data_IF_592141321785
#
_entry.id   IF_592141321785
#
_cell.length_a   1.000
_cell.length_b   1.000
_cell.length_c   1.000
_cell.angle_alpha   90.00
_cell.angle_beta   90.00
_cell.angle_gamma   90.00
#
_symmetry.space_group_name_H-M   'P 1'
#
loop_
_entity.id
_entity.type
_entity.pdbx_description
1 polymer ?
#
# COMPACT_ATOMS: atom_id res chain seq x y z
N UNK A 1 -3.10 -15.82 6.53
CA UNK A 1 -4.34 -15.42 7.35
C UNK A 1 -3.61 -14.63 8.37
N UNK A 2 -5.17 -14.04 8.93
CA UNK A 2 -5.07 -12.64 9.68
C UNK A 2 -5.81 -13.09 10.25
N UNK A 3 -6.59 -13.11 11.88
CA UNK A 3 -7.61 -13.12 12.78
C UNK A 3 -7.32 -13.12 14.11
N UNK A 4 -8.43 -12.43 15.04
CA UNK A 4 -8.73 -12.37 16.21
C UNK A 4 -9.67 -13.20 17.10
N UNK A 5 -8.96 -13.17 18.57
CA UNK A 5 -9.73 -14.33 19.49
C UNK A 5 -9.52 -13.91 20.97
N UNK A 6 -10.34 -14.01 21.42
CA UNK A 6 -10.72 -13.89 22.78
C UNK A 6 -9.74 -15.27 23.48
N UNK A 7 -8.73 -14.75 24.63
CA UNK A 7 -8.37 -15.66 25.34
C UNK A 7 -7.92 -14.82 26.59
N UNK A 8 -7.64 -16.15 27.21
CA UNK A 8 -7.17 -15.98 28.77
C UNK A 8 -5.54 -15.76 28.90
N UNK A 9 -5.11 -14.07 28.99
CA UNK A 9 -4.26 -14.12 28.56
C UNK A 9 -2.90 -14.50 29.89
N UNK A 10 -3.20 -14.76 31.06
CA UNK A 10 -2.68 -15.36 32.39
C UNK A 10 -2.00 -16.78 31.35
N UNK A 11 -2.65 -17.30 30.87
CA UNK A 11 -2.53 -19.01 30.60
C UNK A 11 -0.88 -18.71 29.54
N UNK A 12 -0.44 -17.80 29.00
CA UNK A 12 0.72 -17.13 28.69
C UNK A 12 1.43 -17.28 29.61
N UNK A 13 1.62 -16.80 30.63
CA UNK A 13 2.76 -16.95 32.04
C UNK A 13 3.15 -16.05 31.59
N UNK A 14 3.02 -14.96 31.14
CA UNK A 14 3.95 -13.70 31.36
C UNK A 14 4.46 -13.24 33.04
N UNK A 15 4.01 -13.33 34.14
CA UNK A 15 4.61 -13.47 34.80
C UNK A 15 5.67 -14.50 35.34
N UNK A 16 5.80 -15.41 35.08
CA UNK A 16 6.75 -16.42 35.20
C UNK A 16 8.58 -16.38 33.91
N UNK A 17 8.35 -15.28 33.34
CA UNK A 17 8.96 -14.79 32.65
C UNK A 17 10.17 -14.26 32.60
N UNK A 18 10.74 -13.88 33.50
CA UNK A 18 11.92 -13.14 33.90
C UNK A 18 12.89 -13.77 33.21
N UNK A 19 13.52 -13.07 32.64
CA UNK A 19 14.76 -13.18 31.62
C UNK A 19 14.43 -13.79 29.99
N UNK A 20 13.40 -13.86 29.60
CA UNK A 20 12.74 -14.37 28.21
C UNK A 20 12.71 -12.70 27.83
N UNK A 21 13.02 -12.59 26.03
CA UNK A 21 12.87 -11.79 25.19
C UNK A 21 11.46 -11.81 25.31
N UNK A 22 11.13 -10.44 26.29
CA UNK A 22 9.74 -9.89 26.32
C UNK A 22 9.79 -8.42 25.30
N UNK A 23 9.31 -8.15 23.93
CA UNK A 23 9.30 -6.75 23.00
C UNK A 23 8.34 -6.18 23.97
N UNK A 24 8.64 -5.17 24.41
CA UNK A 24 8.08 -3.49 25.27
C UNK A 24 8.36 -2.50 24.20
N UNK A 25 6.35 -2.00 23.62
CA UNK A 25 7.17 -0.80 23.03
C UNK A 25 7.90 0.26 23.56
N UNK A 26 7.27 0.58 24.85
CA UNK A 26 8.48 1.40 25.08
C UNK A 26 9.74 1.39 25.10
N UNK A 27 10.36 0.15 24.63
CA UNK A 27 11.88 -0.19 24.45
C UNK A 27 12.31 0.60 23.00
N UNK A 28 11.36 0.78 22.08
CA UNK A 28 11.60 1.12 20.91
C UNK A 28 10.89 2.92 21.00
N UNK A 29 10.68 3.21 21.69
CA UNK A 29 10.25 4.69 21.95
C UNK A 29 11.03 6.12 21.67
N UNK A 30 12.53 5.82 21.65
CA UNK A 30 13.56 6.88 21.72
C UNK A 30 12.84 7.75 20.96
N UNK A 31 11.97 8.74 21.69
CA UNK A 31 11.38 10.42 21.68
C UNK A 31 10.77 10.46 20.51
N UNK A 32 9.82 8.98 20.00
CA UNK A 32 8.80 9.30 19.28
C UNK A 32 7.66 9.04 19.91
N UNK A 33 6.58 8.90 19.07
CA UNK A 33 4.94 8.98 19.88
C UNK A 33 4.99 7.93 20.28
N UNK A 34 4.27 7.26 21.30
CA UNK A 34 3.77 5.81 21.92
C UNK A 34 2.76 5.11 20.70
N UNK A 35 2.19 5.48 19.59
CA UNK A 35 2.12 4.55 18.86
C UNK A 35 3.13 4.60 17.64
N UNK A 36 4.19 5.14 17.63
CA UNK A 36 5.50 4.99 16.52
C UNK A 36 6.00 3.35 17.51
N UNK A 37 5.99 3.26 18.81
CA UNK A 37 6.47 2.22 19.15
C UNK A 37 5.76 1.12 19.16
N UNK A 38 4.18 1.40 19.41
CA UNK A 38 3.62 0.05 19.00
C UNK A 38 3.83 -0.41 17.43
N UNK A 39 4.09 0.54 16.24
CA UNK A 39 4.39 0.06 15.38
C UNK A 39 5.44 -0.55 14.94
N UNK A 40 6.41 -0.13 15.26
CA UNK A 40 8.21 -0.59 15.85
C UNK A 40 8.01 -1.81 16.65
N UNK A 41 7.45 -2.44 17.36
CA UNK A 41 7.08 -3.46 18.42
C UNK A 41 6.21 -4.22 17.61
N UNK A 42 5.66 -3.76 16.83
CA UNK A 42 4.65 -5.24 16.27
C UNK A 42 5.75 -5.71 15.18
N UNK A 43 6.44 -4.54 13.99
CA UNK A 43 7.62 -4.93 13.25
C UNK A 43 8.22 -5.91 13.83
N UNK A 44 8.59 -5.84 14.99
CA UNK A 44 10.07 -6.53 15.51
C UNK A 44 9.38 -7.95 15.94
N UNK A 45 8.19 -8.10 16.31
CA UNK A 45 7.59 -9.60 16.50
C UNK A 45 7.58 -10.33 15.50
N UNK A 46 7.16 -9.81 14.68
CA UNK A 46 6.63 -10.20 13.09
C UNK A 46 7.80 -10.31 12.39
N UNK A 47 8.73 -9.84 11.95
CA UNK A 47 10.34 -10.08 11.81
C UNK A 47 10.82 -11.27 12.67
N UNK A 48 11.34 -10.92 13.43
CA UNK A 48 11.70 -12.22 14.54
C UNK A 48 10.92 -13.74 14.45
N UNK A 49 10.02 -14.34 14.22
CA UNK A 49 8.89 -15.14 14.61
C UNK A 49 9.46 -15.84 12.37
N UNK A 50 9.39 -14.58 11.90
CA UNK A 50 10.33 -14.79 10.33
C UNK A 50 11.57 -15.62 10.34
N UNK A 51 12.27 -14.83 10.96
CA UNK A 51 13.70 -15.09 10.84
C UNK A 51 13.73 -16.85 11.54
N UNK A 52 13.12 -16.72 12.58
CA UNK A 52 13.07 -18.46 13.24
C UNK A 52 12.20 -18.99 12.52
N UNK A 53 11.63 -18.97 11.17
CA UNK A 53 11.29 -19.42 10.30
C UNK A 53 9.85 -20.29 10.64
N UNK A 54 9.10 -19.28 11.74
CA UNK A 54 7.66 -19.70 12.31
C UNK A 54 6.34 -19.52 11.50
N UNK A 55 5.67 -20.49 11.17
CA UNK A 55 4.67 -20.38 10.36
C UNK A 55 3.53 -19.48 10.63
N UNK A 56 3.41 -19.56 11.81
CA UNK A 56 2.31 -18.98 12.47
C UNK A 56 2.35 -18.14 13.56
N UNK A 57 2.09 -16.79 14.23
CA UNK A 57 2.28 -15.98 15.45
C UNK A 57 1.20 -15.46 16.11
N UNK A 58 1.21 -15.87 17.13
CA UNK A 58 0.18 -15.36 17.96
C UNK A 58 0.59 -14.35 18.77
N UNK A 59 0.17 -12.93 18.76
CA UNK A 59 0.46 -12.15 19.56
C UNK A 59 -0.43 -11.50 20.54
N UNK A 60 -0.31 -11.63 21.58
CA UNK A 60 -1.05 -11.05 22.42
C UNK A 60 -1.13 -9.65 22.88
N UNK A 61 -1.90 -8.98 23.25
CA UNK A 61 -2.63 -7.62 22.69
C UNK A 61 -2.84 -7.10 24.49
N UNK A 62 -1.30 -6.49 24.84
CA UNK A 62 -1.97 -5.45 26.33
C UNK A 62 -1.87 -4.38 26.17
N UNK A 63 -3.16 -3.46 26.53
CA UNK A 63 -3.13 -2.08 26.68
C UNK A 63 -2.77 -1.65 27.69
N UNK A 64 -1.37 -1.57 28.59
CA UNK A 64 -0.85 -0.77 29.83
C UNK A 64 -1.48 0.44 30.03
N UNK A 65 -1.61 1.28 28.69
CA UNK A 65 -2.41 2.79 29.00
C UNK A 65 -3.05 3.39 28.41
N UNK A 66 -4.71 2.37 28.60
CA UNK A 66 -5.56 2.56 28.05
C UNK A 66 -6.94 4.12 28.70
N UNK A 67 -5.90 4.67 28.90
CA UNK A 67 -6.22 6.03 28.95
C UNK A 67 -6.03 7.02 28.10
N UNK A 68 -4.87 6.47 27.49
CA UNK A 68 -3.49 7.47 26.28
C UNK A 68 -3.98 7.01 24.90
N UNK A 69 -4.33 5.43 24.95
CA UNK A 69 -4.61 4.93 23.99
C UNK A 69 -5.75 4.28 23.68
N UNK A 70 -6.67 4.75 22.92
CA UNK A 70 -7.56 4.06 22.60
C UNK A 70 -7.49 2.29 22.04
N UNK A 71 -8.28 1.36 22.52
CA UNK A 71 -8.21 0.16 21.70
C UNK A 71 -8.31 0.30 20.20
N UNK A 72 -9.24 1.02 19.51
CA UNK A 72 -9.29 1.50 17.81
C UNK A 72 -8.26 1.86 16.92
N UNK A 73 -7.12 2.90 18.20
CA UNK A 73 -6.12 3.02 17.41
C UNK A 73 -4.91 1.88 17.50
N UNK A 74 -4.94 1.29 18.61
CA UNK A 74 -4.18 -0.03 18.28
C UNK A 74 -4.51 -0.95 17.40
N UNK A 75 -6.03 -1.51 17.26
CA UNK A 75 -6.00 -2.07 16.73
C UNK A 75 -5.74 -2.06 14.88
N UNK A 76 -6.05 -0.37 14.34
CA UNK A 76 -5.58 0.43 13.28
C UNK A 76 -4.11 -0.10 12.85
N UNK A 77 -3.43 0.26 13.65
CA UNK A 77 -1.56 0.10 13.90
C UNK A 77 -1.33 -1.34 13.73
N UNK A 78 -1.69 -1.66 14.45
CA UNK A 78 -1.47 -3.42 14.80
C UNK A 78 -1.98 -3.82 13.59
N UNK A 79 -3.12 -4.01 13.14
CA UNK A 79 -3.61 -4.81 11.99
C UNK A 79 -2.49 -4.55 10.65
N UNK A 80 -2.48 -3.33 10.33
CA UNK A 80 -1.80 -2.96 9.33
C UNK A 80 -0.46 -3.04 9.23
N UNK A 81 0.00 -3.06 10.45
CA UNK A 81 1.54 -3.56 10.47
C UNK A 81 1.53 -4.84 9.77
N UNK A 82 0.96 -5.61 10.56
CA UNK A 82 0.27 -7.11 9.41
C UNK A 82 0.23 -7.51 8.58
N UNK A 83 -0.91 -6.09 7.46
CA UNK A 83 -1.22 -6.37 6.63
C UNK A 83 -0.06 -6.14 5.35
N UNK A 84 0.58 -5.20 5.67
CA UNK A 84 1.94 -4.77 5.03
C UNK A 84 3.02 -6.09 5.38
N UNK A 85 3.24 -6.60 6.90
CA UNK A 85 4.16 -7.91 6.63
C UNK A 85 3.55 -9.23 5.74
N UNK A 86 2.31 -9.19 5.77
CA UNK A 86 1.72 -10.24 4.85
C UNK A 86 2.08 -9.92 3.48
N UNK A 87 1.66 -8.85 3.03
CA UNK A 87 1.71 -8.20 1.11
C UNK A 87 2.90 -8.31 1.20
N UNK A 88 3.75 -8.41 1.70
CA UNK A 88 5.40 -8.61 0.92
C UNK A 88 5.96 -10.45 1.34
N UNK A 89 4.66 -11.05 1.37
CA UNK A 89 4.76 -12.89 1.51
C UNK A 89 5.71 -13.22 2.63
N UNK A 90 5.84 -12.22 3.41
CA UNK A 90 6.79 -12.46 4.66
C UNK A 90 6.38 -13.75 5.75
N UNK A 91 7.49 -14.76 6.13
CA UNK A 91 6.94 -15.23 7.36
C UNK A 91 7.14 -14.33 8.75
N UNK A 92 6.03 -14.85 9.61
CA UNK A 92 4.75 -15.74 9.48
C UNK A 92 3.80 -15.24 8.98
N UNK A 93 3.20 -15.99 8.49
CA UNK A 93 1.73 -16.26 6.94
C UNK A 93 0.43 -16.04 7.83
N UNK A 94 0.43 -16.70 8.97
CA UNK A 94 -0.30 -16.74 9.75
C UNK A 94 -0.59 -15.72 10.95
N UNK A 95 -0.87 -15.20 11.10
CA UNK A 95 -1.03 -13.91 12.76
C UNK A 95 -2.17 -13.93 12.91
N UNK A 96 -2.28 -14.46 14.70
CA UNK A 96 -3.88 -14.18 15.58
C UNK A 96 -3.69 -13.40 16.35
N UNK A 97 -4.27 -11.84 16.50
CA UNK A 97 -4.39 -11.48 18.04
C UNK A 97 -5.22 -11.84 18.99
N UNK A 98 -4.76 -11.95 19.89
CA UNK A 98 -5.39 -12.74 21.33
C UNK A 98 -5.51 -11.75 21.95
N UNK A 99 -6.57 -11.38 22.37
CA UNK A 99 -7.08 -10.41 23.48
C UNK A 99 -8.12 -10.38 25.10
N UNK A 100 -8.12 -10.48 25.78
CA UNK A 100 -8.67 -10.51 27.08
C UNK A 100 -10.27 -10.25 27.13
N UNK A 101 -10.71 -9.26 26.56
CA UNK A 101 -12.27 -8.81 26.75
C UNK A 101 -12.32 -8.67 25.73
N UNK A 102 -13.81 -8.83 25.39
CA UNK A 102 -14.84 -8.59 24.46
C UNK A 102 -14.55 -7.20 23.38
N UNK A 103 -14.41 -6.21 24.31
CA UNK A 103 -14.10 -4.90 22.79
C UNK A 103 -12.94 -4.73 22.79
N UNK A 104 -11.89 -4.90 22.77
CA UNK A 104 -10.55 -5.40 22.32
C UNK A 104 -10.99 -6.40 21.17
N UNK A 105 -11.70 -7.68 21.20
CA UNK A 105 -11.72 -8.43 20.31
C UNK A 105 -12.65 -7.83 18.92
N UNK A 106 -13.92 -7.09 19.55
CA UNK A 106 -14.58 -6.46 18.66
C UNK A 106 -13.76 -4.75 17.97
N UNK A 107 -13.15 -4.39 18.46
CA UNK A 107 -12.13 -3.43 18.04
C UNK A 107 -11.21 -3.78 16.66
N UNK A 108 -10.26 -4.83 17.07
CA UNK A 108 -9.24 -5.57 16.14
C UNK A 108 -10.46 -6.01 14.78
N UNK A 109 -11.01 -6.57 15.30
CA UNK A 109 -12.44 -7.20 14.46
C UNK A 109 -12.84 -6.55 13.58
N UNK A 110 -13.13 -5.13 13.82
CA UNK A 110 -13.56 -4.41 12.62
C UNK A 110 -12.58 -4.03 11.54
N UNK A 111 -11.40 -4.08 12.11
CA UNK A 111 -10.32 -3.52 11.41
C UNK A 111 -9.78 -4.54 10.27
N UNK A 112 -9.84 -5.60 10.83
CA UNK A 112 -9.67 -6.99 9.91
C UNK A 112 -10.50 -6.95 9.07
N UNK A 113 -12.03 -6.67 9.68
CA UNK A 113 -13.14 -7.15 8.74
C UNK A 113 -13.50 -6.02 7.37
N UNK A 114 -12.37 -4.81 7.34
CA UNK A 114 -12.30 -4.15 6.19
C UNK A 114 -11.84 -4.87 5.07
N UNK A 115 -12.88 -4.89 3.74
CA UNK A 115 -12.90 -5.44 2.71
C UNK A 115 -12.67 -5.08 1.41
N UNK A 116 -12.45 -3.21 1.46
CA UNK A 116 -12.48 -2.38 0.58
C UNK A 116 -10.98 -2.18 -0.10
N UNK A 117 -10.58 -1.76 -1.14
CA UNK A 117 -9.43 -1.53 -1.79
C UNK A 117 -9.44 0.28 -2.21
N UNK A 118 -8.78 1.37 -1.82
CA UNK A 118 -8.84 2.28 -2.76
C UNK A 118 -7.60 2.35 -3.54
N UNK A 119 -8.92 2.65 -4.91
CA UNK A 119 -7.29 2.81 -5.72
C UNK A 119 -7.06 4.72 -6.08
N UNK A 120 -6.04 5.33 -5.81
CA UNK A 120 -5.89 6.44 -5.87
C UNK A 120 -4.98 7.13 -6.83
N UNK A 121 -5.08 7.65 -7.57
CA UNK A 121 -4.63 8.17 -8.29
C UNK A 121 -4.83 9.21 -9.82
N UNK A 122 -4.28 9.35 -10.70
CA UNK A 122 -4.47 9.93 -11.87
C UNK A 122 -5.01 9.33 -12.82
N UNK A 123 -5.22 9.99 -14.30
CA UNK A 123 -5.84 9.60 -15.55
C UNK A 123 -5.49 8.39 -15.86
N UNK A 124 -4.48 7.51 -15.76
CA UNK A 124 -4.03 6.00 -15.57
C UNK A 124 -5.41 5.28 -14.28
N UNK A 125 -5.10 5.75 -13.50
CA UNK A 125 -5.86 5.02 -12.39
C UNK A 125 -7.66 5.46 -12.91
N UNK A 126 -8.04 6.39 -13.48
CA UNK A 126 -9.00 6.71 -14.06
C UNK A 126 -9.40 5.91 -15.26
N UNK A 127 -8.33 5.89 -15.75
CA UNK A 127 -8.95 4.88 -17.26
C UNK A 127 -9.20 5.54 -18.37
N UNK A 128 -7.97 6.81 -18.53
CA UNK A 128 -8.08 7.78 -19.60
C UNK A 128 -8.17 7.09 -20.68
N UNK A 129 -8.27 7.54 -21.77
CA UNK A 129 -9.65 8.70 -22.23
C UNK A 129 -10.80 8.07 -21.83
N UNK A 130 -11.38 7.02 -22.14
CA UNK A 130 -12.78 6.34 -22.14
C UNK A 130 -13.63 6.31 -20.37
N UNK A 131 -12.75 6.08 -19.28
CA UNK A 131 -13.03 6.46 -17.81
C UNK A 131 -12.83 4.89 -17.25
N UNK A 132 -13.39 4.82 -15.80
CA UNK A 132 -13.44 3.82 -15.17
C UNK A 132 -13.93 2.79 -15.48
N UNK A 133 -14.55 2.46 -16.48
CA UNK A 133 -15.12 0.92 -17.21
C UNK A 133 -13.88 0.16 -17.88
N UNK A 134 -12.97 1.10 -18.38
CA UNK A 134 -11.43 0.48 -19.01
C UNK A 134 -10.60 0.62 -18.59
N UNK A 135 -10.46 0.85 -17.19
CA UNK A 135 -9.30 1.34 -15.97
C UNK A 135 -8.79 -0.14 -15.82
N UNK A 136 -7.65 -0.35 -15.65
CA UNK A 136 -7.02 -1.51 -14.55
C UNK A 136 -8.01 -1.81 -13.42
N UNK A 137 -8.39 -0.99 -12.62
CA UNK A 137 -9.29 -1.40 -11.57
C UNK A 137 -10.72 -1.94 -11.26
N UNK A 138 -11.16 -1.59 -12.79
CA UNK A 138 -12.34 -2.78 -13.21
C UNK A 138 -11.84 -4.04 -13.72
N UNK A 139 -10.72 -3.95 -14.92
CA UNK A 139 -10.30 -5.12 -14.73
C UNK A 139 -9.69 -6.39 -13.17
N UNK A 140 -8.93 -5.68 -12.55
CA UNK A 140 -8.70 -6.28 -11.59
C UNK A 140 -9.82 -6.90 -10.55
N UNK A 141 -11.13 -5.57 -10.43
CA UNK A 141 -11.82 -6.04 -9.60
C UNK A 141 -12.71 -7.52 -10.09
N UNK A 142 -12.71 -7.36 -11.87
CA UNK A 142 -13.99 -8.39 -12.19
C UNK A 142 -12.96 -9.82 -12.41
N UNK A 143 -11.80 -9.89 -12.30
CA UNK A 143 -11.15 -10.76 -12.51
C UNK A 143 -11.13 -11.48 -10.63
N UNK A 144 -10.74 -10.93 -9.80
CA UNK A 144 -10.51 -11.25 -8.25
C UNK A 144 -11.71 -10.87 -7.40
N UNK A 145 -12.95 -10.68 -7.77
CA UNK A 145 -14.41 -10.14 -6.73
C UNK A 145 -14.17 -9.71 -6.12
N UNK A 146 -12.57 -8.28 -5.89
CA UNK A 146 -12.39 -7.32 -4.60
C UNK A 146 -13.33 -6.53 -4.80
N UNK A 147 -13.33 -5.93 -3.82
CA UNK A 147 -14.36 -4.48 -3.88
C UNK A 147 -13.06 -3.30 -3.73
N UNK A 148 -12.91 -2.59 -5.14
CA UNK A 148 -11.69 -1.69 -5.30
C UNK A 148 -12.95 -0.47 -5.82
N UNK A 149 -12.84 0.48 -5.32
CA UNK A 149 -12.95 2.03 -5.65
C UNK A 149 -12.14 2.36 -6.31
N UNK A 150 -12.48 2.78 -7.48
CA UNK A 150 -11.44 3.80 -8.64
C UNK A 150 -11.34 5.75 -7.79
N UNK A 151 -10.51 5.94 -7.25
CA UNK A 151 -10.82 7.12 -6.87
C UNK A 151 -9.21 7.90 -8.30
N UNK A 152 -9.66 7.60 -9.21
CA UNK A 152 -8.61 8.33 -10.36
C UNK A 152 -9.03 9.57 -10.55
N UNK A 153 -8.42 10.54 -10.47
CA UNK A 153 -9.09 11.95 -11.30
C UNK A 153 -7.47 12.19 -12.25
N UNK A 154 -8.17 12.13 -14.28
CA UNK A 154 -6.84 12.73 -14.66
C UNK A 154 -6.33 14.36 -14.59
N UNK A 155 -5.20 14.25 -14.92
CA UNK A 155 -3.88 15.61 -14.81
C UNK A 155 -3.84 16.00 -13.56
N UNK A 156 -4.07 15.07 -11.96
CA UNK A 156 -3.62 15.44 -10.79
C UNK A 156 -2.49 14.92 -10.40
N UNK A 157 -1.45 15.83 -9.68
CA UNK A 157 0.15 15.75 -9.02
C UNK A 157 -0.04 14.71 -7.49
N UNK A 158 0.50 14.33 -7.10
CA UNK A 158 0.72 13.63 -5.91
C UNK A 158 0.29 14.77 -4.42
N UNK A 159 0.64 15.75 -5.04
CA UNK A 159 -0.11 16.94 -3.91
C UNK A 159 -1.68 16.97 -3.80
N UNK A 160 -2.38 17.15 -5.15
CA UNK A 160 -3.66 16.71 -5.16
C UNK A 160 -4.20 15.60 -5.08
N UNK A 161 -3.74 14.73 -4.94
CA UNK A 161 -3.78 13.22 -4.36
C UNK A 161 -3.96 13.86 -2.40
N UNK A 162 -2.92 13.78 -2.09
CA UNK A 162 -2.80 14.19 -0.83
C UNK A 162 -4.08 14.95 -0.42
N UNK A 163 -4.53 16.40 -0.90
CA UNK A 163 -5.03 17.00 -0.35
C UNK A 163 -6.28 16.39 -0.29
N UNK A 164 -6.63 15.37 -0.91
CA UNK A 164 -8.12 14.57 -0.87
C UNK A 164 -8.13 13.54 -0.17
N UNK A 165 -7.28 13.22 -0.11
CA UNK A 165 -6.51 11.42 1.15
C UNK A 165 -7.65 11.16 1.95
N UNK A 166 -8.07 12.54 2.74
CA UNK A 166 -8.87 12.43 4.01
C UNK A 166 -10.35 11.40 3.18
N UNK A 167 -10.81 12.51 2.29
CA UNK A 167 -12.00 12.58 1.33
C UNK A 167 -12.21 11.32 0.45
N UNK A 168 -11.58 10.74 0.15
CA UNK A 168 -11.23 10.03 -1.11
C UNK A 168 -10.67 8.74 -0.26
N UNK A 169 -9.91 8.17 0.60
CA UNK A 169 -9.62 6.96 1.27
C UNK A 169 -9.89 6.87 2.81
N UNK A 170 -9.43 7.92 3.74
CA UNK A 170 -9.94 7.86 5.50
C UNK A 170 -11.41 7.59 5.28
N UNK A 171 -12.73 8.00 4.73
CA UNK A 171 -13.64 8.08 4.90
C UNK A 171 -14.64 6.64 4.39
N UNK A 172 -13.43 5.77 3.60
CA UNK A 172 -14.06 4.58 3.02
C UNK A 172 -13.51 3.68 4.01
N UNK A 173 -12.73 3.78 4.92
CA UNK A 173 -12.53 2.96 5.94
C UNK A 173 -11.88 1.69 5.20
N UNK A 174 -10.37 1.89 3.65
CA UNK A 174 -10.24 0.48 3.68
C UNK A 174 -9.58 -0.31 4.46
N UNK A 175 -9.15 -1.69 3.75
CA UNK A 175 -7.84 -2.15 4.19
C UNK A 175 -6.94 -2.04 3.34
N UNK A 176 -6.71 -1.80 2.42
CA UNK A 176 -5.77 -0.94 1.30
C UNK A 176 -6.08 0.32 0.44
N UNK A 177 -5.16 0.93 0.48
CA UNK A 177 -4.82 1.96 -0.38
C UNK A 177 -3.66 1.83 -1.98
N UNK A 178 -4.09 1.83 -3.00
CA UNK A 178 -3.17 1.57 -3.79
C UNK A 178 -3.06 3.08 -4.37
N UNK A 179 -1.59 3.56 -4.24
CA UNK A 179 -1.23 4.86 -4.81
C UNK A 179 -0.77 5.04 -5.62
N UNK A 180 -1.22 5.62 -7.41
CA UNK A 180 -0.65 5.62 -8.62
C UNK A 180 -0.57 6.85 -9.01
N UNK A 181 0.79 7.67 -8.40
CA UNK A 181 1.05 9.08 -9.20
C UNK A 181 2.69 9.34 -9.22
N UNK A 182 2.56 10.96 -9.77
CA UNK A 182 3.68 10.97 -10.69
C UNK A 182 4.24 11.40 -11.84
N UNK A 183 2.76 11.05 -12.44
CA UNK A 183 3.04 11.05 -14.11
C UNK A 183 2.59 12.75 -14.14
N UNK A 184 1.96 13.13 -14.03
CA UNK A 184 2.10 14.57 -14.06
C UNK A 184 2.92 15.56 -12.99
N UNK A 185 3.39 14.99 -12.06
CA UNK A 185 4.35 15.56 -11.38
C UNK A 185 5.77 15.37 -12.29
N UNK A 186 6.13 14.68 -12.43
CA UNK A 186 6.85 14.71 -14.06
C UNK A 186 6.74 15.79 -15.19
N UNK A 187 5.37 15.29 -15.63
CA UNK A 187 5.20 16.19 -16.68
C UNK A 187 5.41 17.77 -16.20
N UNK A 188 4.74 18.29 -15.49
CA UNK A 188 4.36 19.63 -14.89
C UNK A 188 6.08 20.33 -13.99
N UNK A 189 6.94 18.95 -13.89
CA UNK A 189 8.32 19.62 -13.52
C UNK A 189 8.48 19.86 -12.06
N UNK A 190 7.32 19.21 -11.39
CA UNK A 190 7.08 19.76 -10.15
C UNK A 190 8.40 18.88 -9.18
N UNK A 191 9.05 19.34 -8.43
CA UNK A 191 10.67 19.68 -7.62
C UNK A 191 10.37 18.24 -7.01
N UNK A 192 11.07 17.17 -7.12
CA UNK A 192 11.45 15.78 -6.22
C UNK A 192 11.54 15.85 -5.31
N UNK A 193 11.59 16.06 -4.64
CA UNK A 193 11.60 16.47 -2.72
C UNK A 193 10.08 17.27 -2.55
N UNK A 194 9.12 17.54 -3.29
CA UNK A 194 8.11 17.72 -3.07
C UNK A 194 6.74 16.89 -3.51
N UNK A 195 7.29 15.94 -4.48
CA UNK A 195 6.73 14.89 -4.67
C UNK A 195 7.03 13.38 -3.58
N UNK A 196 7.98 13.14 -3.21
CA UNK A 196 8.84 12.76 -2.29
C UNK A 196 7.65 12.94 -0.69
N UNK A 197 7.67 14.43 -0.26
CA UNK A 197 7.01 14.32 1.03
C UNK A 197 5.58 14.33 0.66
N UNK A 198 4.74 14.53 -0.56
CA UNK A 198 3.40 13.89 -0.56
C UNK A 198 3.63 12.35 -0.86
N UNK A 199 4.17 11.69 -1.12
CA UNK A 199 3.85 10.42 -1.09
C UNK A 199 4.36 9.50 0.39
N UNK A 200 5.33 10.52 1.04
CA UNK A 200 5.89 10.23 2.81
C UNK A 200 4.32 10.67 3.43
N UNK A 201 3.51 11.52 3.30
CA UNK A 201 2.31 11.58 4.17
C UNK A 201 1.26 10.69 3.58
N UNK A 202 0.71 10.53 2.50
CA UNK A 202 0.25 9.49 2.45
C UNK A 202 0.00 8.16 2.52
N UNK A 203 1.41 7.91 3.09
CA UNK A 203 2.13 6.49 3.71
C UNK A 203 1.64 6.43 5.16
N UNK A 204 1.89 7.87 5.47
CA UNK A 204 1.83 8.09 6.91
C UNK A 204 0.37 8.05 7.29
N UNK A 205 -0.61 9.10 6.38
CA UNK A 205 -1.87 8.92 6.78
C UNK A 205 -2.34 7.85 6.71
N UNK A 206 -2.25 6.67 6.17
CA UNK A 206 -2.74 5.52 5.36
C UNK A 206 -2.41 4.75 6.67
N UNK A 207 -1.02 4.96 7.02
CA UNK A 207 -0.28 3.94 8.21
C UNK A 207 -1.49 4.12 9.88
N UNK A 208 -1.40 5.64 9.79
CA UNK A 208 -2.37 6.04 10.61
C UNK A 208 -3.94 5.61 10.94
N UNK A 209 -4.50 5.75 10.01
CA UNK A 209 -5.47 5.25 9.98
C UNK A 209 -5.69 3.35 9.73
N UNK A 210 -4.80 2.53 9.67
CA UNK A 210 -5.17 1.36 9.58
C UNK A 210 -5.33 0.92 8.37
N UNK A 211 -5.22 1.56 7.63
CA UNK A 211 -4.73 1.23 6.00
C UNK A 211 -3.87 0.72 5.64
N UNK A 212 -3.40 -0.47 4.87
CA UNK A 212 -1.81 -0.87 4.52
C UNK A 212 -1.81 -0.07 2.74
N UNK A 213 -0.96 1.17 2.68
CA UNK A 213 -0.07 1.29 1.59
C UNK A 213 0.42 0.23 0.44
N UNK A 214 0.10 0.78 -0.86
CA UNK A 214 0.75 -0.23 -1.82
C UNK A 214 1.25 1.08 -2.76
N UNK A 215 2.09 1.15 -3.35
CA UNK A 215 3.15 1.94 -3.82
C UNK A 215 3.18 1.77 -5.49
N UNK A 216 2.90 2.30 -6.86
CA UNK A 216 3.21 2.18 -7.91
C UNK A 216 3.74 2.74 -8.36
N UNK A 217 4.79 1.65 -8.85
CA UNK A 217 5.86 2.10 -9.96
C UNK A 217 5.43 2.73 -11.40
N UNK A 218 5.35 4.37 -11.38
CA UNK A 218 5.37 4.92 -12.99
C UNK A 218 5.46 4.59 -13.97
N UNK A 219 4.57 3.58 -14.99
CA UNK A 219 4.61 3.55 -16.25
C UNK A 219 5.40 4.17 -16.99
N UNK A 220 6.26 3.81 -18.54
CA UNK A 220 7.26 3.67 -19.26
C UNK A 220 6.71 4.91 -19.92
N UNK A 221 7.12 6.46 -20.39
CA UNK A 221 7.05 6.64 -21.79
C UNK A 221 7.89 6.53 -22.78
N UNK A 222 7.00 6.66 -24.31
CA UNK A 222 7.84 6.73 -25.77
C UNK A 222 7.70 8.30 -25.87
N UNK A 223 8.91 8.77 -25.96
CA UNK A 223 9.21 10.09 -26.06
C UNK A 223 8.98 10.15 -27.77
N UNK A 224 8.86 9.23 -28.76
CA UNK A 224 8.69 10.04 -30.18
C UNK A 224 7.28 10.26 -30.35
N UNK A 225 6.15 9.10 -29.72
CA UNK A 225 4.98 9.14 -29.52
C UNK A 225 4.53 10.62 -28.78
N UNK A 226 4.37 10.89 -27.54
CA UNK A 226 5.20 12.33 -27.02
C UNK A 226 5.35 13.59 -27.94
N UNK A 227 6.55 13.75 -28.64
CA UNK A 227 6.64 14.48 -29.69
C UNK A 227 5.77 14.57 -30.60
N UNK A 228 4.82 13.26 -30.71
CA UNK A 228 3.89 13.49 -32.23
C UNK A 228 2.30 13.63 -31.58
N UNK A 229 2.59 13.74 -30.22
CA UNK A 229 1.18 13.95 -29.63
C UNK A 229 0.65 15.21 -28.71
N UNK A 230 1.64 15.69 -28.63
CA UNK A 230 2.15 17.43 -27.76
C UNK A 230 2.95 17.88 -28.34
N UNK A 231 2.54 19.30 -28.40
CA UNK A 231 3.60 20.35 -28.46
C UNK A 231 4.94 20.42 -27.73
N UNK A 232 5.77 20.09 -27.85
CA UNK A 232 7.26 20.54 -27.17
C UNK A 232 8.31 19.86 -28.19
N UNK A 233 9.60 20.65 -27.19
CA UNK A 233 11.32 20.00 -27.74
C UNK A 233 11.35 18.50 -27.51
N UNK A 234 12.34 18.19 -28.06
CA UNK A 234 13.05 16.15 -27.66
C UNK A 234 13.42 16.75 -26.11
N UNK A 235 14.12 18.18 -25.66
CA UNK A 235 14.43 18.48 -24.60
C UNK A 235 13.64 17.97 -23.78
N UNK A 236 12.38 18.65 -23.36
CA UNK A 236 11.92 18.87 -22.46
C UNK A 236 11.03 17.40 -22.20
N UNK A 237 11.01 16.38 -23.52
CA UNK A 237 10.55 15.22 -23.18
C UNK A 237 11.29 14.18 -22.73
N UNK A 238 12.44 14.49 -22.69
CA UNK A 238 13.62 13.56 -22.35
C UNK A 238 14.00 14.42 -20.53
N UNK A 239 13.56 15.87 -20.29
CA UNK A 239 13.68 15.97 -18.75
C UNK A 239 12.15 15.36 -18.42
N UNK A 240 11.02 15.59 -18.87
CA UNK A 240 9.96 14.84 -18.22
C UNK A 240 10.19 13.08 -18.09
N UNK A 241 10.76 12.46 -19.13
CA UNK A 241 11.49 11.06 -18.67
C UNK A 241 12.48 10.69 -17.71
N UNK A 242 13.77 11.72 -17.49
CA UNK A 242 14.55 11.55 -16.43
C UNK A 242 13.50 12.01 -15.07
N UNK A 243 12.62 12.67 -15.02
CA UNK A 243 12.51 13.28 -13.70
C UNK A 243 11.70 12.11 -13.44
N UNK A 244 10.37 11.45 -14.23
CA UNK A 244 9.81 10.52 -14.11
C UNK A 244 10.26 9.04 -13.84
N UNK A 245 11.82 8.54 -13.81
CA UNK A 245 12.57 7.74 -13.79
C UNK A 245 13.32 8.28 -12.22
N UNK A 246 13.02 9.49 -11.82
CA UNK A 246 13.81 9.86 -10.54
C UNK A 246 12.26 9.17 -9.61
N UNK A 247 11.06 9.90 -10.25
CA UNK A 247 10.35 9.15 -9.11
C UNK A 247 9.79 8.42 -8.83
N UNK A 248 10.11 7.28 -10.15
CA UNK A 248 10.33 5.69 -10.22
C UNK A 248 11.03 5.17 -8.72
N UNK A 249 11.89 5.13 -9.24
CA UNK A 249 13.92 5.35 -8.91
C UNK A 249 13.39 5.37 -7.02
N UNK A 250 12.93 6.38 -6.54
CA UNK A 250 12.91 6.90 -5.12
C UNK A 250 11.22 5.79 -4.96
N UNK A 251 10.73 6.09 -5.42
CA UNK A 251 9.10 5.00 -4.81
C UNK A 251 9.76 3.65 -4.57
N UNK A 252 10.97 3.25 -5.61
CA UNK A 252 11.20 1.69 -5.51
C UNK A 252 11.62 1.59 -3.95
N UNK A 253 12.90 2.76 -3.53
CA UNK A 253 14.39 3.05 -2.70
C UNK A 253 12.99 2.99 -1.74
N UNK A 254 11.91 3.58 -1.68
CA UNK A 254 10.89 4.16 -0.02
C UNK A 254 10.30 3.28 0.36
N UNK A 255 9.50 2.41 -0.35
CA UNK A 255 8.89 1.55 -0.56
C UNK A 255 9.53 0.27 0.21
N UNK A 256 10.59 0.33 -0.38
CA UNK A 256 11.96 -0.88 -0.10
C UNK A 256 12.23 -1.10 1.27
N UNK A 257 12.84 0.36 1.81
CA UNK A 257 12.81 0.73 2.94
C UNK A 257 11.83 0.86 4.48
N UNK A 258 10.85 1.04 3.66
CA UNK A 258 9.45 0.79 4.52
C UNK A 258 8.93 -0.70 4.64
N UNK A 259 9.37 -1.34 4.08
CA UNK A 259 8.69 -2.73 3.81
C UNK A 259 7.47 -2.86 3.17
N UNK A 260 7.48 -1.74 2.39
CA UNK A 260 5.80 -1.27 1.20
C UNK A 260 5.80 -2.34 0.57
N UNK A 261 4.60 -2.88 -0.23
CA UNK A 261 4.45 -3.41 -1.40
C UNK A 261 4.56 -2.57 -2.75
N UNK A 262 5.89 -3.08 -3.56
CA UNK A 262 5.34 -1.82 -4.72
C UNK A 262 5.12 -2.58 -5.65
N UNK A 263 3.94 -1.95 -6.30
CA UNK A 263 3.33 -2.97 -7.62
C UNK A 263 3.95 -1.93 -9.39
N UNK A 264 4.79 -2.92 -9.73
CA UNK A 264 5.09 -2.63 -11.28
C UNK A 264 4.28 -2.34 -12.37
N UNK A 265 4.28 -1.10 -12.71
CA UNK A 265 3.50 -0.88 -14.09
C UNK A 265 4.61 -0.60 -15.10
N UNK A 266 5.65 0.16 -14.68
CA UNK A 266 6.74 0.22 -15.78
C UNK A 266 7.21 -0.95 -16.54
N UNK A 267 7.62 -2.26 -15.81
CA UNK A 267 7.90 -3.31 -16.59
C UNK A 267 7.13 -3.98 -17.57
N UNK A 268 6.08 -3.87 -17.05
CA UNK A 268 4.69 -4.60 -18.15
C UNK A 268 4.48 -3.72 -19.48
N UNK A 269 4.69 -2.36 -19.30
CA UNK A 269 4.81 -1.77 -20.79
C UNK A 269 6.13 -1.30 -21.61
N UNK A 270 7.08 -1.91 -20.62
CA UNK A 270 8.49 -1.36 -21.05
C UNK A 270 8.68 -2.33 -22.12
N UNK A 271 9.63 -1.59 -23.45
CA UNK A 271 10.52 -2.05 -24.62
C UNK A 271 11.56 -2.32 -24.11
N UNK A 272 12.33 -3.26 -25.44
CA UNK A 272 13.80 -3.49 -25.51
C UNK A 272 15.06 -2.35 -25.98
N UNK A 273 14.16 -1.08 -25.97
CA UNK A 273 14.74 0.19 -25.96
C UNK A 273 14.75 1.08 -25.21
N UNK A 274 13.99 0.35 -23.57
CA UNK A 274 14.14 1.51 -22.82
C UNK A 274 13.01 2.45 -23.16
N UNK A 275 12.21 2.29 -23.85
CA UNK A 275 10.94 3.38 -24.53
C UNK A 275 9.74 2.46 -23.88
N UNK A 276 8.42 3.31 -23.34
CA UNK A 276 7.31 2.27 -23.89
C UNK A 276 6.95 1.91 -24.75
N UNK A 277 6.46 0.50 -25.15
CA UNK A 277 6.00 -0.10 -25.74
C UNK A 277 4.56 0.77 -27.20
N UNK A 278 4.96 1.37 -27.89
CA UNK A 278 3.94 2.15 -28.70
C UNK A 278 2.88 2.20 -28.94
N UNK A 279 2.55 0.63 -29.46
CA UNK A 279 0.72 -0.23 -29.45
C UNK A 279 0.37 -0.36 -28.23
N UNK A 280 1.19 0.02 -26.77
CA UNK A 280 0.32 0.17 -25.42
C UNK A 280 0.16 1.16 -25.20
N UNK A 281 0.93 2.33 -25.81
CA UNK A 281 0.68 3.58 -25.46
C UNK A 281 -0.49 4.28 -26.63
N UNK A 282 -1.20 5.03 -25.88
CA UNK A 282 -2.42 5.98 -27.07
C UNK A 282 -1.38 7.45 -27.72
N UNK A 283 -0.27 8.15 -26.32
CA UNK A 283 -0.01 9.12 -26.88
C UNK A 283 1.49 9.39 -25.82
N UNK A 284 1.44 8.63 -25.67
CA UNK A 284 3.48 8.23 -25.42
C UNK A 284 3.44 8.28 -23.46
N UNK A 285 2.70 7.70 -23.23
CA UNK A 285 1.94 8.32 -21.39
C UNK A 285 1.33 7.39 -21.33
N UNK A 286 -0.14 7.62 -21.97
CA UNK A 286 -1.34 6.75 -21.47
C UNK A 286 -1.89 5.40 -22.12
N UNK A 287 -2.28 4.34 -21.23
CA UNK A 287 -2.27 3.52 -21.72
C UNK A 287 -3.19 3.51 -23.08
N UNK A 288 -3.18 2.68 -24.05
CA UNK A 288 -4.25 1.94 -24.79
C UNK A 288 -4.92 0.77 -23.72
N UNK A 289 -6.29 0.36 -24.78
CA UNK A 289 -7.25 -0.48 -23.86
C UNK A 289 -6.59 -1.72 -24.03
N UNK A 290 -5.12 -1.84 -25.03
CA UNK A 290 -4.44 -3.26 -24.86
C UNK A 290 -3.55 -3.19 -23.53
N UNK A 291 -2.63 -1.77 -23.60
CA UNK A 291 -1.81 -1.30 -22.48
C UNK A 291 -2.96 -1.30 -20.89
N UNK A 292 -4.11 -0.95 -21.25
CA UNK A 292 -5.06 -1.43 -19.80
C UNK A 292 -5.13 -2.64 -19.72
N UNK A 293 -5.00 -3.72 -20.48
CA UNK A 293 -5.58 -5.43 -19.99
C UNK A 293 -3.96 -6.03 -19.64
N UNK A 294 -2.41 -4.90 -20.69
CA UNK A 294 -1.33 -5.48 -19.15
C UNK A 294 -1.58 -4.99 -18.28
N UNK A 295 -1.46 -4.02 -17.84
CA UNK A 295 -1.62 -3.34 -16.43
C UNK A 295 -2.75 -3.88 -15.17
N UNK A 296 -3.82 -4.31 -16.12
CA UNK A 296 -4.96 -5.02 -14.71
C UNK A 296 -4.28 -6.48 -14.63
N UNK A 297 -3.67 -7.59 -15.84
CA UNK A 297 -3.06 -8.25 -15.96
C UNK A 297 -1.82 -8.46 -14.74
N UNK A 298 -0.92 -7.58 -14.67
CA UNK A 298 0.10 -7.48 -13.64
C UNK A 298 -0.43 -6.74 -12.83
N UNK A 299 -1.53 -6.24 -12.74
CA UNK A 299 -1.72 -6.09 -11.14
C UNK A 299 -2.18 -7.28 -10.54
N UNK A 300 -3.22 -8.14 -11.48
CA UNK A 300 -3.82 -9.65 -10.86
C UNK A 300 -2.43 -10.14 -10.58
N UNK A 301 -1.32 -10.36 -10.94
CA UNK A 301 -0.43 -11.62 -10.99
C UNK A 301 0.33 -10.55 -9.98
N UNK A 302 1.18 -9.51 -9.88
CA UNK A 302 1.29 -9.18 -8.57
C UNK A 302 0.89 -9.30 -7.00
N UNK A 303 -0.27 -8.82 -6.92
CA UNK A 303 -1.17 -8.82 -6.06
C UNK A 303 -1.36 -10.31 -5.98
N UNK A 304 -1.45 -11.52 -6.18
CA UNK A 304 -1.71 -12.69 -5.91
C UNK A 304 -1.01 -13.12 -4.79
N UNK A 305 -2.08 -13.51 -3.85
CA UNK A 305 -0.99 -13.66 -2.38
C UNK A 305 -0.56 -12.70 -1.58
N UNK A 306 -1.54 -11.17 -1.86
CA UNK A 306 -0.70 -10.49 -1.08
C UNK A 306 -1.69 -9.70 -0.24
N UNK A 307 -2.49 -9.67 -0.95
CA UNK A 307 -4.48 -9.25 0.07
C UNK A 307 -4.85 -9.71 0.75
N UNK A 308 -4.66 -9.68 2.00
CA UNK A 308 -5.34 -10.66 3.35
C UNK A 308 -6.89 -10.21 4.13
N UNK A 309 -7.98 -10.44 3.70
CA UNK A 309 -8.99 -10.11 3.91
C UNK A 309 -9.53 -11.69 4.67
N UNK A 310 -10.39 -11.37 5.56
CA UNK A 310 -11.23 -12.64 6.64
C UNK A 310 -11.48 -13.41 5.73
N UNK A 311 -12.10 -13.51 4.71
CA UNK A 311 -13.13 -14.33 3.87
C UNK A 311 -12.19 -14.72 2.68
N UNK A 312 -10.85 -14.96 2.64
CA UNK A 312 -9.69 -15.05 1.54
C UNK A 312 -10.17 -16.82 1.20
N UNK A 313 -11.09 -17.66 1.99
CA UNK A 313 -11.79 -18.66 1.04
C UNK A 313 -12.40 -18.69 0.23
N UNK A 314 -12.90 -17.44 -0.45
CA UNK A 314 -13.00 -17.71 -1.62
C UNK A 314 -12.16 -18.52 -2.79
N UNK A 315 -11.94 -19.29 -3.16
CA UNK A 315 -11.30 -20.44 -4.10
C UNK A 315 -10.19 -20.36 -4.88
N UNK A 316 -9.23 -20.70 -4.65
CA UNK A 316 -8.27 -21.21 -5.55
C UNK A 316 -7.26 -20.78 -6.98
#
# INVERSE_FOLDING_TARGET
MLQVVQADLAKFGFEQRQGEQVLQAEDFSDNKSPLAGIREVTREALKTAGTQGLKSLIIPVINSRPKEIAMDTLAKIMVAEARRHLSLKLYPTEITFALADAEGVQAFQRVIERDKIVCLGDSITYGYPDGPDYSWVKLLAAATGLNLLNRGISGETTGQMLARFNDDVVAEQPAYVIFAGGHNDGWMGVPLGEVEDNIRQVVEQAQQQGVCPILVLPAPLNVEQLLQNFQGTREEAEKYQAILQQIRNWIAQFAEASGIFALDFYSPLLGSDGQGLPHLLLDGGHPTHEGYQVLGEAAIQQLQGRLYFPNTSRSA
#
